data_IF_448283466945
#
_entry.id   IF_448283466945
#
_cell.length_a   1.000
_cell.length_b   1.000
_cell.length_c   1.000
_cell.angle_alpha   90.00
_cell.angle_beta   90.00
_cell.angle_gamma   90.00
#
_symmetry.space_group_name_H-M   'P 1'
#
loop_
_entity.id
_entity.type
_entity.pdbx_description
1 polymer ?
#
# COMPACT_ATOMS: atom_id res chain seq x y z
N UNK A 1 11.44 -34.20 -7.44
CA UNK A 1 11.99 -32.88 -7.80
C UNK A 1 10.82 -32.25 -8.67
N UNK A 2 9.95 -31.16 -8.50
CA UNK A 2 9.29 -30.92 -9.32
C UNK A 2 8.76 -28.93 -8.03
N UNK A 3 9.96 -27.99 -8.72
CA UNK A 3 10.10 -26.52 -8.32
C UNK A 3 8.45 -25.96 -7.95
N UNK A 4 7.80 -25.82 -7.41
CA UNK A 4 6.64 -24.73 -7.43
C UNK A 4 7.29 -23.40 -7.00
N UNK A 5 7.72 -22.64 -7.53
CA UNK A 5 7.75 -20.74 -7.75
C UNK A 5 6.25 -20.51 -7.32
N UNK A 6 5.94 -20.42 -6.17
CA UNK A 6 4.50 -20.15 -5.74
C UNK A 6 4.60 -18.61 -5.45
N UNK A 7 4.36 -17.32 -6.53
CA UNK A 7 4.25 -15.84 -6.03
C UNK A 7 3.47 -16.19 -4.59
N UNK A 8 4.21 -15.73 -3.70
CA UNK A 8 3.20 -15.60 -2.35
C UNK A 8 1.81 -14.95 -2.45
N UNK A 9 0.59 -15.83 -2.97
CA UNK A 9 -0.42 -15.11 -2.32
C UNK A 9 -0.99 -15.29 -0.93
N UNK A 10 -1.80 -14.99 -0.45
CA UNK A 10 -2.57 -15.18 0.76
C UNK A 10 -3.18 -16.39 0.77
N UNK A 11 -2.91 -17.29 0.65
CA UNK A 11 -3.52 -19.02 0.90
C UNK A 11 -4.36 -19.41 1.74
N UNK A 12 -5.49 -19.14 1.78
CA UNK A 12 -6.37 -18.99 2.93
C UNK A 12 -7.17 -18.13 3.85
N UNK A 13 -6.77 -17.39 2.94
CA UNK A 13 -7.57 -15.55 3.57
C UNK A 13 -9.41 -15.83 3.01
N UNK A 14 -9.88 -14.72 3.44
CA UNK A 14 -11.39 -14.81 3.47
C UNK A 14 -11.61 -13.13 2.76
N UNK A 15 -13.33 -13.34 2.18
CA UNK A 15 -12.88 -11.81 1.81
C UNK A 15 -13.08 -10.81 3.16
N UNK A 16 -12.63 -9.40 2.76
CA UNK A 16 -13.03 -8.35 3.83
C UNK A 16 -14.19 -8.06 3.26
N UNK A 17 -14.95 -7.79 4.52
CA UNK A 17 -16.25 -6.67 4.27
C UNK A 17 -15.83 -5.08 3.26
N UNK A 18 -16.56 -4.85 3.03
CA UNK A 18 -15.93 -3.51 2.31
C UNK A 18 -16.15 -1.90 4.04
N UNK A 19 -14.79 -1.89 3.75
CA UNK A 19 -14.40 -0.62 4.74
C UNK A 19 -13.86 -1.29 5.84
N UNK A 20 -13.56 -2.76 6.07
CA UNK A 20 -12.77 -2.94 7.36
C UNK A 20 -11.45 -2.55 7.16
N UNK A 21 -10.62 -2.26 6.49
CA UNK A 21 -8.95 -2.07 6.15
C UNK A 21 -9.16 -0.06 5.41
N UNK A 22 -10.06 0.67 6.32
CA UNK A 22 -9.93 1.84 5.47
C UNK A 22 -8.66 2.13 5.57
N UNK A 23 -7.68 2.16 5.69
CA UNK A 23 -6.50 2.66 5.60
C UNK A 23 -5.73 2.19 4.07
N UNK A 24 -5.90 0.55 3.82
CA UNK A 24 -5.47 -0.02 3.08
C UNK A 24 -5.60 0.91 1.66
N UNK A 25 -4.15 1.20 0.97
CA UNK A 25 -3.91 1.74 -0.14
C UNK A 25 -3.40 0.31 -1.51
N UNK A 26 -3.85 0.79 -2.89
CA UNK A 26 -3.57 0.29 -3.76
C UNK A 26 -3.05 0.91 -4.82
N UNK A 27 -1.44 0.99 -4.78
CA UNK A 27 -0.48 1.19 -5.08
C UNK A 27 -0.30 1.18 -6.57
N UNK A 28 -0.78 1.67 -8.01
CA UNK A 28 -0.82 1.25 -9.08
C UNK A 28 -0.05 1.66 -10.07
N UNK A 29 1.03 1.23 -11.00
CA UNK A 29 1.45 1.25 -12.27
C UNK A 29 0.65 1.71 -13.44
N UNK A 30 0.70 2.91 -14.15
CA UNK A 30 -0.40 3.15 -15.19
C UNK A 30 0.74 2.46 -16.55
N UNK A 31 1.07 1.62 -16.49
CA UNK A 31 1.86 0.63 -17.69
C UNK A 31 1.60 0.01 -17.32
N UNK A 32 1.47 -0.96 -16.49
CA UNK A 32 1.07 -2.34 -16.34
C UNK A 32 -0.39 -2.47 -17.05
N UNK A 33 -0.63 -3.63 -17.30
CA UNK A 33 -2.06 -3.90 -17.68
C UNK A 33 -3.15 -4.39 -17.03
N UNK A 34 -4.23 -4.08 -16.85
CA UNK A 34 -5.68 -4.59 -16.01
C UNK A 34 -5.55 -2.82 -14.73
N UNK A 35 -5.70 -3.92 -13.78
CA UNK A 35 -5.82 -2.90 -12.34
C UNK A 35 -4.68 -1.94 -12.29
N UNK A 36 -3.05 -2.79 -12.84
CA UNK A 36 -2.06 -1.87 -12.20
C UNK A 36 -1.47 -2.29 -11.13
N UNK A 37 -2.12 -2.16 -10.13
CA UNK A 37 -2.00 -2.60 -8.95
C UNK A 37 -0.52 -3.78 -8.46
N UNK A 38 0.41 -3.27 -7.60
CA UNK A 38 1.56 -3.67 -7.67
C UNK A 38 2.32 -3.68 -6.49
N UNK A 39 1.86 -2.54 -5.45
CA UNK A 39 2.16 -2.51 -3.77
C UNK A 39 0.76 -2.23 -3.41
N UNK A 40 1.15 -2.57 -2.11
CA UNK A 40 0.31 -1.78 -0.94
C UNK A 40 1.10 -0.68 -0.13
N UNK A 41 -0.02 -0.19 0.68
CA UNK A 41 0.48 0.55 1.31
C UNK A 41 -0.71 1.28 2.70
N UNK A 42 0.01 2.05 3.81
CA UNK A 42 -0.86 2.22 4.66
C UNK A 42 -1.08 3.56 4.35
N UNK A 43 -2.54 4.40 4.67
CA UNK A 43 -2.64 6.28 4.67
C UNK A 43 -2.12 6.35 6.02
N UNK A 44 -1.37 6.97 6.42
CA UNK A 44 -0.77 7.33 7.91
C UNK A 44 -1.05 8.41 8.29
N UNK A 45 -1.60 9.63 7.16
CA UNK A 45 -2.39 10.97 7.30
C UNK A 45 -2.47 11.16 6.50
N UNK A 46 -3.76 12.21 5.87
CA UNK A 46 -4.24 12.54 4.99
C UNK A 46 -3.59 12.72 3.56
N UNK A 47 -2.09 12.92 3.77
CA UNK A 47 -1.67 13.50 2.45
C UNK A 47 -0.28 12.39 2.60
N UNK A 48 -0.23 11.70 3.44
CA UNK A 48 1.11 10.58 3.55
C UNK A 48 0.64 9.09 3.20
N UNK A 49 1.04 8.30 2.73
CA UNK A 49 0.97 6.82 2.50
C UNK A 49 2.57 6.43 2.59
N UNK A 50 2.64 5.46 3.72
CA UNK A 50 3.36 4.44 4.32
C UNK A 50 3.34 3.17 3.45
N UNK A 51 4.40 2.81 2.68
CA UNK A 51 4.71 1.85 1.91
C UNK A 51 6.35 0.81 1.88
N UNK A 52 7.04 0.33 0.88
CA UNK A 52 8.06 -0.27 1.35
C UNK A 52 8.68 0.26 -0.44
N UNK A 53 9.64 0.78 0.00
CA UNK A 53 10.57 1.22 -1.23
C UNK A 53 11.49 0.46 -2.61
N UNK A 54 11.31 -1.24 -1.88
CA UNK A 54 11.95 -1.84 -3.28
C UNK A 54 10.31 -2.19 -4.32
N UNK A 55 8.96 -0.86 -4.03
CA UNK A 55 8.22 -0.92 -4.82
C UNK A 55 7.92 -0.04 -6.05
N UNK A 56 9.57 0.99 -5.73
CA UNK A 56 10.26 1.93 -6.79
C UNK A 56 11.39 1.89 -7.36
N UNK A 57 12.37 0.78 -6.89
CA UNK A 57 13.81 0.59 -7.71
C UNK A 57 13.39 0.72 -9.20
N UNK A 58 12.52 0.71 -9.82
CA UNK A 58 12.73 -0.08 -11.20
C UNK A 58 11.98 1.17 -11.67
N UNK A 59 11.24 2.08 -11.16
CA UNK A 59 10.44 3.42 -11.33
C UNK A 59 11.38 4.33 -12.24
N UNK A 60 10.58 4.38 -13.34
CA UNK A 60 11.48 6.10 -13.77
C UNK A 60 10.75 6.97 -13.85
N UNK A 61 9.39 7.12 -13.53
CA UNK A 61 9.38 8.38 -13.09
C UNK A 61 8.10 8.51 -12.44
N UNK A 62 7.62 9.11 -11.02
CA UNK A 62 6.77 9.51 -10.72
C UNK A 62 5.46 9.41 -10.72
N UNK A 63 5.24 10.20 -12.51
CA UNK A 63 3.84 10.10 -13.29
C UNK A 63 3.53 9.40 -13.31
N UNK A 64 3.81 8.21 -14.04
CA UNK A 64 3.07 6.79 -13.96
C UNK A 64 2.60 6.09 -12.61
N UNK A 65 2.26 6.67 -11.97
CA UNK A 65 2.18 5.87 -10.78
C UNK A 65 0.57 6.67 -9.86
N UNK A 66 -0.12 6.28 -9.69
CA UNK A 66 -1.05 5.83 -9.29
C UNK A 66 -1.97 5.35 -8.04
N UNK A 67 -2.48 6.45 -6.57
CA UNK A 67 -2.32 5.77 -5.54
C UNK A 67 -4.46 5.69 -5.35
N UNK A 68 -4.52 4.49 -4.78
CA UNK A 68 -6.36 4.44 -4.76
C UNK A 68 -6.46 4.22 -3.62
N UNK A 69 -7.35 4.44 -2.85
CA UNK A 69 -7.60 4.07 -1.19
C UNK A 69 -9.43 3.81 -1.57
N UNK A 70 -10.23 3.24 -0.32
CA UNK A 70 -11.42 2.92 -0.07
C UNK A 70 -11.62 1.97 -1.23
N UNK A 71 -10.95 1.35 -1.98
CA UNK A 71 -11.57 0.20 -2.85
C UNK A 71 -11.87 -1.08 -2.15
N UNK A 72 -12.67 -1.62 -1.94
CA UNK A 72 -12.81 -3.49 -1.93
C UNK A 72 -12.18 -4.07 -3.05
N UNK A 73 -12.68 -3.39 -4.06
CA UNK A 73 -12.10 -4.24 -5.34
C UNK A 73 -11.58 -3.54 -6.73
N UNK A 74 -9.99 -3.43 -6.46
CA UNK A 74 -9.61 -3.04 -7.80
C UNK A 74 -9.63 -2.45 -9.06
N UNK A 75 -10.76 -3.70 -9.29
CA UNK A 75 -11.11 -4.23 -10.74
C UNK A 75 -12.10 -3.48 -10.76
N UNK A 76 -12.99 -2.48 -10.12
CA UNK A 76 -14.48 -2.36 -9.67
C UNK A 76 -14.53 -1.17 -8.97
N UNK A 77 -13.93 0.24 -9.39
CA UNK A 77 -14.25 1.45 -8.37
C UNK A 77 -15.48 2.22 -8.07
N UNK A 78 -16.04 1.78 -6.61
CA UNK A 78 -16.69 2.36 -6.47
C UNK A 78 -17.18 3.95 -6.33
N UNK A 79 -17.88 5.05 -5.97
CA UNK A 79 -18.11 6.54 -5.62
C UNK A 79 -17.57 7.21 -4.66
N UNK A 80 -16.84 5.79 -3.71
CA UNK A 80 -16.42 6.36 -2.47
C UNK A 80 -15.00 6.47 -3.16
N UNK A 81 -14.40 5.51 -3.63
CA UNK A 81 -13.31 5.49 -3.99
C UNK A 81 -12.44 7.28 -3.77
N UNK A 82 -11.07 7.01 -3.83
CA UNK A 82 -10.57 8.19 -3.82
C UNK A 82 -8.85 7.51 -4.64
N UNK A 83 -9.05 8.88 -6.17
CA UNK A 83 -7.86 8.22 -6.73
C UNK A 83 -7.02 9.29 -6.33
N UNK A 84 -5.73 9.42 -6.87
CA UNK A 84 -4.70 10.51 -5.91
C UNK A 84 -3.22 10.22 -7.41
N UNK A 85 -2.70 11.05 -7.20
CA UNK A 85 -1.59 11.19 -7.95
C UNK A 85 -0.34 11.54 -6.89
N UNK A 86 1.35 11.00 -7.10
CA UNK A 86 1.69 11.48 -6.06
C UNK A 86 2.78 12.38 -6.72
N UNK A 87 2.50 13.35 -5.77
CA UNK A 87 3.36 14.82 -5.31
C UNK A 87 5.07 14.40 -5.22
N UNK A 88 4.92 13.72 -4.40
CA UNK A 88 6.45 13.36 -3.86
C UNK A 88 6.74 11.80 -3.25
N UNK A 89 8.32 10.94 -3.89
CA UNK A 89 8.39 9.87 -3.28
C UNK A 89 9.48 9.96 -2.45
N UNK A 90 9.22 9.75 -0.96
CA UNK A 90 10.58 9.67 -0.51
C UNK A 90 11.07 8.28 0.46
N UNK A 91 12.07 7.93 -0.72
CA UNK A 91 13.06 6.50 0.01
C UNK A 91 13.87 6.74 0.79
N UNK A 92 13.74 6.16 1.94
CA UNK A 92 14.61 6.02 3.57
C UNK A 92 16.02 6.12 2.94
N UNK A 93 17.06 6.83 3.18
CA UNK A 93 18.42 7.36 2.63
C UNK A 93 19.70 6.36 2.57
N UNK A 94 18.77 5.24 3.82
CA UNK A 94 19.59 4.13 4.15
C UNK A 94 18.88 2.53 3.52
N UNK A 95 18.05 2.93 2.87
CA UNK A 95 17.37 1.85 1.91
C UNK A 95 18.92 1.12 1.11
N UNK A 96 18.54 -0.14 1.24
CA UNK A 96 19.61 -1.15 0.27
C UNK A 96 18.94 -2.31 -0.16
N UNK A 97 18.89 -2.31 -1.31
CA UNK A 97 17.94 -2.86 -2.34
C UNK A 97 18.45 -4.27 -2.31
N UNK A 98 19.80 -5.46 -1.92
CA UNK A 98 20.46 -6.71 -2.21
C UNK A 98 19.88 -6.76 -0.62
N UNK A 99 20.15 -6.32 0.32
CA UNK A 99 19.37 -6.83 1.69
C UNK A 99 18.33 -6.37 2.26
N UNK A 100 17.42 -5.86 1.52
CA UNK A 100 16.14 -5.71 1.66
C UNK A 100 15.94 -4.44 3.44
N UNK A 101 17.43 -4.09 3.90
CA UNK A 101 17.37 -3.00 4.81
C UNK A 101 16.79 -1.71 4.98
N UNK A 102 16.21 -1.02 5.75
CA UNK A 102 15.29 0.10 5.80
C UNK A 102 14.50 0.02 4.35
N UNK A 103 14.02 -1.07 4.31
CA UNK A 103 12.55 -1.01 3.31
C UNK A 103 11.57 -0.18 3.24
N UNK A 104 11.31 1.12 3.85
CA UNK A 104 10.58 1.93 3.70
C UNK A 104 10.55 3.17 2.98
N UNK A 105 9.12 3.74 2.49
CA UNK A 105 9.20 5.09 2.01
C UNK A 105 7.84 5.56 2.13
N UNK A 106 7.77 6.76 2.09
CA UNK A 106 6.84 7.90 2.39
C UNK A 106 6.54 8.27 0.81
N UNK A 107 5.20 7.89 0.71
CA UNK A 107 4.59 8.75 -0.91
C UNK A 107 3.24 10.10 -0.44
N UNK A 108 3.51 11.39 -1.10
CA UNK A 108 3.10 12.80 -1.14
C UNK A 108 1.91 12.42 -1.95
N UNK A 109 0.72 12.59 -1.48
CA UNK A 109 -0.65 12.22 -2.14
C UNK A 109 -0.20 14.07 -2.83
N UNK A 110 -1.10 14.67 -4.31
CA UNK A 110 -1.15 15.60 -5.29
C UNK A 110 -2.16 16.56 -3.83
N UNK A 111 -2.84 15.87 -3.08
CA UNK A 111 -3.68 16.69 -2.25
C UNK A 111 -4.40 15.86 -1.52
N UNK A 112 -4.70 16.05 0.02
CA UNK A 112 -5.39 15.30 1.34
C UNK A 112 -6.37 14.60 0.41
N UNK A 113 -6.72 14.06 1.19
CA UNK A 113 -8.10 12.72 1.65
C UNK A 113 -9.17 13.36 2.12
N UNK A 114 -10.36 12.69 2.11
CA UNK A 114 -11.28 13.38 2.26
C UNK A 114 -11.57 12.16 3.23
N UNK A 115 -11.78 12.26 4.40
CA UNK A 115 -12.02 11.00 5.35
C UNK A 115 -13.43 9.97 5.15
N UNK A 116 -13.65 9.13 5.16
CA UNK A 116 -15.10 8.63 5.11
C UNK A 116 -15.18 7.07 5.85
N UNK A 117 -16.12 6.15 5.43
CA UNK A 117 -16.54 4.97 6.08
C UNK A 117 -15.26 4.15 5.72
N UNK A 118 -15.16 4.17 4.18
CA UNK A 118 -14.12 3.46 3.73
C UNK A 118 -12.43 4.44 3.40
N UNK A 119 -12.45 5.48 3.92
CA UNK A 119 -11.08 5.93 3.77
C UNK A 119 -10.73 5.98 5.05
N UNK A 120 -9.73 5.89 5.90
CA UNK A 120 -9.49 6.37 7.59
C UNK A 120 -7.99 6.22 7.79
N UNK A 121 -7.54 7.17 8.26
CA UNK A 121 -5.93 6.61 8.51
C UNK A 121 -5.73 5.84 9.61
N UNK A 122 -4.20 4.98 9.29
CA UNK A 122 -3.75 4.32 10.06
C UNK A 122 -3.47 4.96 11.23
N UNK A 123 -3.32 3.94 12.70
CA UNK A 123 -2.53 4.66 13.41
C UNK A 123 -1.09 4.20 13.22
N UNK A 124 0.12 5.03 13.33
CA UNK A 124 1.34 4.52 13.75
C UNK A 124 2.23 4.45 15.29
N UNK A 125 2.42 3.34 15.17
CA UNK A 125 2.78 3.00 16.52
C UNK A 125 4.18 3.82 17.16
N UNK A 126 4.11 3.84 18.54
CA UNK A 126 5.15 4.84 19.23
C UNK A 126 6.55 3.84 18.61
N UNK A 127 7.73 4.47 19.08
CA UNK A 127 9.11 3.92 18.76
C UNK A 127 9.09 2.45 19.72
N UNK A 128 8.89 3.22 20.96
CA UNK A 128 9.20 1.81 22.02
C UNK A 128 8.36 1.04 22.31
N UNK A 129 7.33 0.58 21.33
CA UNK A 129 6.21 -0.40 20.86
C UNK A 129 7.08 -1.73 20.78
N UNK A 130 6.76 -2.66 21.38
CA UNK A 130 7.68 -4.08 20.59
C UNK A 130 6.59 -4.56 20.57
N UNK A 131 6.57 -5.31 19.21
CA UNK A 131 5.34 -6.69 17.73
C UNK A 131 4.70 -7.24 19.00
N UNK A 132 5.77 -8.30 19.94
CA UNK A 132 5.37 -8.70 20.47
C UNK A 132 4.33 -8.75 21.76
N UNK A 133 4.25 -7.09 22.17
CA UNK A 133 3.08 -7.41 22.67
C UNK A 133 1.42 -7.05 22.07
N UNK A 134 1.53 -7.79 20.87
CA UNK A 134 0.35 -7.72 20.17
C UNK A 134 0.21 -9.16 19.97
N UNK A 135 -1.18 -9.54 20.23
CA UNK A 135 -1.70 -10.72 20.29
C UNK A 135 -2.04 -11.13 19.02
N UNK A 136 -2.34 -10.79 18.23
CA UNK A 136 -2.88 -11.07 16.99
C UNK A 136 -2.63 -10.08 15.82
N UNK A 137 -2.41 -10.25 14.69
CA UNK A 137 -2.22 -9.23 13.27
C UNK A 137 -2.88 -10.05 12.25
N UNK A 138 -2.98 -8.82 11.53
CA UNK A 138 -3.64 -9.23 10.03
C UNK A 138 -3.24 -8.37 8.70
N UNK A 139 -3.23 -9.33 7.82
CA UNK A 139 -2.49 -8.93 6.51
C UNK A 139 -3.78 -8.64 5.92
N UNK A 140 -3.82 -7.87 4.69
CA UNK A 140 -4.78 -7.49 3.94
C UNK A 140 -4.21 -7.08 2.70
N UNK A 141 -4.96 -7.06 1.34
CA UNK A 141 -4.65 -6.84 0.20
C UNK A 141 -5.33 -7.35 -1.14
N UNK A 142 -4.72 -7.60 -2.19
CA UNK A 142 -5.29 -8.04 -3.11
C UNK A 142 -4.25 -8.58 -4.36
N UNK A 143 -3.36 -9.35 -3.57
CA UNK A 143 -2.28 -10.21 -4.08
C UNK A 143 -1.42 -11.12 -3.31
#
# INVERSE_FOLDING_TARGET
MASHHGTAHVVGGTDAQPGSWPWIVSIQDLWTTGTGHICGGSLISPQWVLTAAHCFINASSIAVWRVVIGATRPTQLGPEVQVHNMEQLLVHEHYRNISQRNNIALLELDRPVQCSYSVQLACVPHASLRVSELTACYIGGWG
#
